data_IF_718679328150
#
_entry.id   IF_718679328150
#
_cell.length_a   1.000
_cell.length_b   1.000
_cell.length_c   1.000
_cell.angle_alpha   90.00
_cell.angle_beta   90.00
_cell.angle_gamma   90.00
#
_symmetry.space_group_name_H-M   'P 1'
#
loop_
_entity.id
_entity.type
_entity.pdbx_description
1 polymer ?
#
# COMPACT_ATOMS: atom_id res chain seq x y z
N UNK A 1 10.79 -15.17 19.28
CA UNK A 1 9.03 -14.83 19.24
C UNK A 1 8.53 -13.94 17.81
N UNK A 2 8.27 -14.86 17.16
CA UNK A 2 8.05 -14.60 14.97
C UNK A 2 6.72 -13.58 14.94
N UNK A 3 5.88 -13.51 16.62
CA UNK A 3 4.51 -12.62 16.43
C UNK A 3 5.11 -11.22 16.67
N UNK A 4 6.03 -11.05 17.86
CA UNK A 4 6.53 -10.27 17.94
C UNK A 4 7.13 -9.53 17.18
N UNK A 5 7.96 -9.97 15.88
CA UNK A 5 8.78 -9.38 15.06
C UNK A 5 7.79 -8.94 13.85
N UNK A 6 6.78 -9.28 13.58
CA UNK A 6 5.64 -8.77 12.87
C UNK A 6 5.38 -7.36 13.15
N UNK A 7 5.58 -7.32 14.20
CA UNK A 7 5.37 -5.79 14.97
C UNK A 7 6.73 -4.73 14.88
N UNK A 8 8.08 -5.51 13.93
CA UNK A 8 8.89 -4.68 13.63
C UNK A 8 8.86 -3.71 12.52
N UNK A 9 10.04 -2.69 12.50
CA UNK A 9 10.03 -2.83 11.18
C UNK A 9 10.49 -3.20 10.07
N UNK A 10 10.05 -3.53 8.58
CA UNK A 10 9.99 -4.08 7.52
C UNK A 10 10.42 -2.76 6.52
N UNK A 11 11.20 -2.93 5.87
CA UNK A 11 11.42 -2.27 4.49
C UNK A 11 10.59 -2.09 3.21
N UNK A 12 10.05 -1.46 2.57
CA UNK A 12 9.28 -1.57 1.28
C UNK A 12 9.95 -0.77 0.19
N UNK A 13 10.24 -1.70 -0.55
CA UNK A 13 10.70 -0.60 -1.83
C UNK A 13 9.11 0.05 -2.12
N UNK A 14 9.95 1.39 -3.17
CA UNK A 14 8.43 2.48 -3.54
C UNK A 14 8.27 1.62 -5.02
N UNK A 15 6.65 1.86 -5.18
CA UNK A 15 6.61 1.65 -6.71
C UNK A 15 7.26 2.98 -7.60
N UNK A 16 7.02 4.32 -7.43
CA UNK A 16 7.69 5.35 -7.56
C UNK A 16 8.16 6.30 -6.43
N UNK A 17 8.80 7.28 -6.78
CA UNK A 17 8.84 8.29 -5.88
C UNK A 17 7.94 9.31 -6.03
N UNK A 18 6.82 9.89 -5.67
CA UNK A 18 5.88 10.90 -6.14
C UNK A 18 6.48 11.90 -5.87
N UNK A 19 7.09 12.46 -4.74
CA UNK A 19 8.15 13.96 -4.02
C UNK A 19 9.51 13.82 -4.15
N UNK A 20 10.08 14.67 -4.40
CA UNK A 20 11.42 14.99 -4.56
C UNK A 20 11.86 14.99 -3.12
N UNK A 21 11.41 14.92 -1.90
CA UNK A 21 11.95 14.58 -0.30
C UNK A 21 11.43 12.83 -0.34
N UNK A 22 10.85 12.77 -1.22
CA UNK A 22 10.46 10.65 -0.77
C UNK A 22 12.16 9.89 -1.33
N UNK A 23 12.60 8.95 -0.80
CA UNK A 23 13.26 7.74 -0.67
C UNK A 23 12.58 6.92 -1.67
N UNK A 24 13.51 6.30 -1.91
CA UNK A 24 12.98 4.87 -2.96
C UNK A 24 12.56 4.15 -2.34
N UNK A 25 12.69 3.70 -0.31
CA UNK A 25 12.03 3.05 -0.11
C UNK A 25 11.08 3.46 1.35
N UNK A 26 10.06 2.83 2.54
CA UNK A 26 9.77 3.14 3.25
C UNK A 26 9.75 1.86 4.13
N UNK A 27 9.60 2.78 5.40
CA UNK A 27 10.23 1.29 6.89
C UNK A 27 8.09 1.30 7.49
N UNK A 28 7.75 0.03 7.72
CA UNK A 28 6.75 0.18 8.18
C UNK A 28 6.61 -1.51 9.19
N UNK A 29 6.23 -1.67 10.30
CA UNK A 29 5.66 -3.09 10.56
C UNK A 29 4.54 -3.45 9.61
N UNK A 30 4.52 -4.61 9.92
CA UNK A 30 3.48 -5.61 8.89
C UNK A 30 2.07 -5.42 9.87
N UNK A 31 2.66 -5.19 11.08
CA UNK A 31 1.01 -5.07 11.96
C UNK A 31 1.11 -3.92 12.93
N UNK A 32 -0.04 -3.38 13.40
CA UNK A 32 0.30 -1.93 14.00
C UNK A 32 -1.57 -1.95 14.28
N UNK A 33 -1.06 -1.25 15.73
CA UNK A 33 -2.58 -0.81 16.52
C UNK A 33 -2.66 0.55 16.52
N UNK A 34 -3.88 1.13 16.17
CA UNK A 34 -4.23 2.44 16.34
C UNK A 34 -5.71 2.36 16.36
N UNK A 35 -5.91 3.35 17.66
CA UNK A 35 -7.36 3.18 18.48
C UNK A 35 -8.37 2.17 18.39
N UNK A 36 -7.43 1.11 19.27
CA UNK A 36 -8.18 -0.41 19.07
C UNK A 36 -8.40 -1.32 17.63
N UNK A 37 -8.08 -0.70 16.52
CA UNK A 37 -8.02 -1.52 15.28
C UNK A 37 -6.90 -2.09 14.94
N UNK A 38 -6.62 -2.76 14.45
CA UNK A 38 -5.92 -3.59 13.59
C UNK A 38 -5.31 -2.72 12.39
N UNK A 39 -4.02 -2.92 11.87
CA UNK A 39 -3.87 -2.35 10.64
C UNK A 39 -2.57 -3.68 10.31
N UNK A 40 -2.64 -3.97 9.07
CA UNK A 40 -1.73 -4.89 8.09
C UNK A 40 -1.41 -4.16 6.96
N UNK A 41 -0.16 -4.21 6.52
CA UNK A 41 0.79 -4.07 5.54
C UNK A 41 1.80 -5.01 4.90
N UNK A 42 1.34 -5.93 3.71
CA UNK A 42 1.80 -7.22 3.67
C UNK A 42 2.27 -6.97 2.06
N UNK A 43 3.31 -6.80 1.52
CA UNK A 43 3.60 -7.22 0.31
C UNK A 43 5.36 -7.59 -0.04
N UNK A 44 5.37 -9.00 0.07
CA UNK A 44 6.62 -9.75 -0.16
C UNK A 44 7.80 -9.29 -0.93
N UNK A 45 7.28 -8.80 -2.27
CA UNK A 45 8.31 -8.67 -3.29
C UNK A 45 8.40 -7.38 -3.52
N UNK A 46 8.09 -6.27 -2.42
CA UNK A 46 8.56 -4.80 -1.92
C UNK A 46 9.45 -5.15 -1.20
N UNK A 47 9.25 -6.13 0.50
CA UNK A 47 10.11 -5.95 1.25
C UNK A 47 11.55 -6.54 0.25
N UNK A 48 11.34 -7.73 -0.57
CA UNK A 48 12.63 -8.61 -1.30
C UNK A 48 13.02 -7.43 -1.61
N UNK A 49 12.79 -6.81 -3.13
CA UNK A 49 13.42 -5.75 -3.40
C UNK A 49 13.74 -4.69 -3.23
N UNK A 50 13.15 -4.23 -1.44
CA UNK A 50 14.27 -2.94 -1.01
C UNK A 50 15.69 -3.81 -0.51
N UNK A 51 15.51 -5.30 -0.40
CA UNK A 51 16.98 -5.35 0.32
C UNK A 51 18.28 -5.42 -0.90
N UNK A 52 17.67 -4.34 -2.03
CA UNK A 52 19.37 -4.44 -3.05
C UNK A 52 19.26 -3.03 -3.06
N UNK A 53 18.58 -2.08 -2.22
CA UNK A 53 18.13 -0.79 -2.56
C UNK A 53 19.56 0.12 -1.10
N UNK A 54 20.53 0.64 -1.22
CA UNK A 54 21.09 1.37 -0.57
C UNK A 54 20.41 2.13 0.58
N UNK A 55 21.23 2.03 1.76
CA UNK A 55 20.69 2.04 2.85
C UNK A 55 19.56 1.28 3.89
N UNK A 56 19.08 0.12 3.35
CA UNK A 56 18.24 -0.76 3.80
C UNK A 56 19.20 -1.05 4.38
N UNK A 57 18.72 -1.54 5.90
CA UNK A 57 18.77 -2.89 6.95
C UNK A 57 18.38 -3.94 6.01
N UNK A 58 19.55 -4.93 6.11
CA UNK A 58 19.40 -6.26 5.82
C UNK A 58 17.84 -7.17 6.57
N UNK A 59 17.51 -7.77 6.43
CA UNK A 59 16.68 -9.33 7.12
C UNK A 59 17.02 -9.86 7.90
N UNK A 60 16.61 -9.74 9.19
CA UNK A 60 17.43 -11.08 9.99
C UNK A 60 16.89 -12.04 10.14
N UNK A 61 17.69 -13.21 10.42
CA UNK A 61 16.76 -14.62 10.15
C UNK A 61 15.29 -14.28 11.21
N UNK A 62 14.88 -13.88 11.77
CA UNK A 62 13.28 -14.45 12.72
C UNK A 62 12.38 -13.16 11.69
N UNK A 63 12.79 -11.91 11.26
CA UNK A 63 12.22 -11.32 10.30
C UNK A 63 11.67 -11.94 8.82
N UNK A 64 13.11 -13.38 8.46
CA UNK A 64 12.34 -14.14 7.11
C UNK A 64 11.83 -15.32 7.25
N UNK A 65 11.90 -15.59 8.34
CA UNK A 65 10.92 -16.91 9.35
C UNK A 65 9.74 -16.39 9.48
N UNK A 66 9.51 -15.12 9.88
CA UNK A 66 7.91 -14.47 9.95
C UNK A 66 7.32 -13.85 8.71
N UNK A 67 7.95 -13.65 7.68
CA UNK A 67 7.88 -13.17 6.34
C UNK A 67 6.80 -14.91 5.76
N UNK A 68 7.53 -16.32 5.66
CA UNK A 68 7.24 -17.60 5.38
C UNK A 68 6.47 -18.01 6.17
N UNK A 69 5.93 -18.02 7.75
CA UNK A 69 4.93 -18.09 8.03
C UNK A 69 4.07 -17.33 8.24
N UNK A 70 3.79 -16.13 8.10
CA UNK A 70 2.88 -15.18 7.34
C UNK A 70 2.11 -15.65 5.78
N UNK A 71 3.09 -15.90 4.99
CA UNK A 71 2.87 -16.57 3.64
C UNK A 71 1.94 -17.53 3.51
N UNK A 72 2.45 -18.92 4.63
CA UNK A 72 1.96 -19.79 4.76
C UNK A 72 0.73 -19.73 5.55
N UNK A 73 0.13 -18.60 6.42
CA UNK A 73 -1.02 -18.60 7.00
C UNK A 73 -1.76 -18.27 5.96
N UNK A 74 -1.40 -16.74 4.99
CA UNK A 74 -2.60 -16.69 4.05
C UNK A 74 -2.70 -17.67 3.17
N UNK A 75 -2.02 -18.40 2.54
CA UNK A 75 -2.50 -19.51 2.11
C UNK A 75 -3.26 -20.45 2.14
N UNK A 76 -3.57 -20.70 3.63
CA UNK A 76 -4.63 -21.72 4.17
C UNK A 76 -6.01 -21.38 3.56
N UNK A 77 -6.48 -22.66 3.30
CA UNK A 77 -7.76 -22.67 2.32
C UNK A 77 -8.97 -22.04 3.25
N UNK A 78 -9.05 -22.47 4.34
CA UNK A 78 -9.82 -21.94 5.68
C UNK A 78 -9.83 -20.27 5.59
N UNK A 79 -9.07 -19.81 5.23
CA UNK A 79 -8.41 -18.27 5.31
C UNK A 79 -8.59 -17.51 4.14
N UNK A 80 -8.73 -18.31 3.03
CA UNK A 80 -8.42 -17.43 1.78
C UNK A 80 -9.82 -17.60 1.12
N UNK A 81 -10.45 -16.79 -0.07
CA UNK A 81 -11.32 -16.69 -0.72
C UNK A 81 -10.90 -16.59 -2.00
N UNK A 82 -11.45 -17.06 -2.89
CA UNK A 82 -10.87 -17.43 -4.27
C UNK A 82 -11.98 -17.22 -5.54
N UNK A 83 -11.93 -16.10 -6.61
CA UNK A 83 -12.85 -15.78 -7.22
C UNK A 83 -12.01 -15.27 -8.61
N UNK A 84 -12.94 -15.71 -9.83
CA UNK A 84 -12.81 -14.99 -10.87
C UNK A 84 -13.54 -13.95 -10.92
N UNK A 85 -13.17 -12.53 -11.89
CA UNK A 85 -13.40 -11.25 -12.01
C UNK A 85 -13.39 -11.93 -13.71
N UNK A 86 -15.03 -11.15 -13.84
CA UNK A 86 -15.22 -11.23 -14.98
C UNK A 86 -15.74 -9.84 -15.64
N UNK A 87 -15.61 -9.54 -16.96
CA UNK A 87 -15.91 -8.16 -17.37
C UNK A 87 -16.96 -7.49 -17.22
N UNK A 88 -16.80 -6.32 -16.28
CA UNK A 88 -18.51 -5.73 -15.43
C UNK A 88 -17.95 -5.88 -14.17
N UNK A 89 -17.10 -7.03 -13.38
CA UNK A 89 -17.31 -6.83 -12.48
C UNK A 89 -16.27 -5.62 -11.41
N UNK A 90 -16.87 -5.69 -10.08
CA UNK A 90 -16.66 -4.60 -9.78
C UNK A 90 -15.85 -4.94 -8.03
N UNK A 91 -14.94 -5.08 -7.55
CA UNK A 91 -14.24 -5.57 -6.63
C UNK A 91 -14.39 -4.18 -5.60
N UNK A 92 -14.86 -4.41 -4.16
CA UNK A 92 -14.68 -3.18 -3.71
C UNK A 92 -14.17 -4.17 -1.91
N UNK A 93 -12.08 -3.50 -1.34
CA UNK A 93 -12.08 -3.87 -0.44
C UNK A 93 -11.49 -2.76 0.50
N UNK A 94 -12.01 -3.29 1.59
CA UNK A 94 -11.15 -2.45 3.07
C UNK A 94 -9.53 -3.01 3.09
N UNK A 95 -8.72 -2.46 1.94
CA UNK A 95 -7.18 -2.53 2.43
C UNK A 95 -6.39 -2.45 3.58
N UNK A 96 -6.92 -1.97 4.68
CA UNK A 96 -6.59 -2.51 5.54
C UNK A 96 -6.80 -3.37 6.62
N UNK A 97 -7.31 -4.56 6.23
CA UNK A 97 -8.27 -5.45 7.01
C UNK A 97 -8.04 -6.99 5.97
N UNK A 98 -8.19 -6.41 4.44
CA UNK A 98 -8.12 -7.71 3.63
C UNK A 98 -6.70 -8.07 2.83
N UNK A 99 -5.94 -8.96 2.89
CA UNK A 99 -4.69 -8.88 1.91
C UNK A 99 -5.61 -9.50 0.51
N UNK A 100 -4.86 -9.45 -0.51
CA UNK A 100 -5.84 -9.89 -1.75
C UNK A 100 -4.41 -10.24 -2.58
N UNK A 101 -4.32 -10.67 -3.44
CA UNK A 101 -3.43 -11.01 -4.70
C UNK A 101 -4.20 -12.14 -5.81
N UNK A 102 -3.46 -11.75 -6.84
CA UNK A 102 -3.44 -12.75 -7.85
C UNK A 102 -2.87 -13.88 -8.15
N UNK A 103 -3.46 -14.69 -8.72
CA UNK A 103 -2.60 -16.01 -9.44
C UNK A 103 -1.49 -15.99 -10.62
N UNK A 104 -0.97 -16.55 -11.43
CA UNK A 104 -0.20 -16.40 -12.57
C UNK A 104 -0.93 -16.02 -13.59
N UNK A 105 -1.31 -15.72 -14.39
CA UNK A 105 -2.19 -15.76 -15.98
C UNK A 105 -1.00 -15.64 -16.91
N UNK A 106 -1.63 -16.13 -17.83
CA UNK A 106 -1.17 -15.78 -19.30
C UNK A 106 -2.17 -15.62 -20.02
N UNK A 107 -1.64 -13.99 -20.54
CA UNK A 107 -2.04 -12.89 -21.45
C UNK A 107 -2.23 -13.13 -22.64
N UNK A 108 -3.39 -12.58 -22.97
CA UNK A 108 -3.04 -12.76 -24.77
C UNK A 108 -2.18 -11.82 -25.51
N UNK A 109 -1.71 -12.27 -26.50
CA UNK A 109 -0.92 -11.52 -27.42
C UNK A 109 -1.65 -10.32 -28.09
N UNK A 110 -2.69 -10.03 -28.45
CA UNK A 110 -3.89 -9.24 -29.06
C UNK A 110 -4.06 -8.43 -27.84
N UNK A 111 -3.52 -7.22 -28.00
CA UNK A 111 -3.60 -6.07 -26.78
C UNK A 111 -5.27 -5.67 -26.74
N UNK A 112 -5.97 -6.10 -27.48
CA UNK A 112 -7.54 -5.67 -27.08
C UNK A 112 -7.88 -7.11 -26.26
N UNK A 113 -7.67 -8.13 -26.52
CA UNK A 113 -8.06 -9.24 -25.78
C UNK A 113 -6.98 -9.26 -24.22
N UNK A 114 -5.96 -8.57 -23.98
CA UNK A 114 -5.45 -8.66 -22.59
C UNK A 114 -6.10 -8.39 -21.70
N UNK A 115 -5.88 -8.67 -20.58
CA UNK A 115 -6.47 -8.52 -19.11
C UNK A 115 -6.35 -7.21 -18.73
N UNK A 116 -7.15 -6.38 -18.88
CA UNK A 116 -7.46 -4.91 -17.98
C UNK A 116 -7.86 -4.97 -17.05
N UNK A 117 -7.76 -4.49 -15.70
CA UNK A 117 -7.60 -3.92 -14.31
C UNK A 117 -8.00 -2.66 -13.96
N UNK A 118 -9.04 -1.70 -14.15
CA UNK A 118 -8.87 -0.53 -13.68
C UNK A 118 -8.56 -0.60 -11.97
N UNK A 119 -7.67 0.18 -11.12
CA UNK A 119 -7.61 0.22 -9.90
C UNK A 119 -7.81 1.75 -9.32
N UNK A 120 -8.52 1.93 -8.26
CA UNK A 120 -8.75 3.23 -7.70
C UNK A 120 -8.66 3.19 -6.52
N UNK A 121 -7.37 4.19 -5.56
CA UNK A 121 -7.25 4.05 -4.35
C UNK A 121 -7.79 5.05 -3.57
N UNK A 122 -9.01 5.09 -2.56
CA UNK A 122 -9.67 5.70 -2.19
C UNK A 122 -9.44 5.99 -0.60
N UNK A 123 -9.74 7.46 -0.29
CA UNK A 123 -9.40 7.60 1.24
C UNK A 123 -10.81 8.69 1.47
N UNK A 124 -11.85 8.37 1.65
CA UNK A 124 -13.46 8.67 1.89
C UNK A 124 -13.36 10.18 2.76
N UNK A 125 -14.15 10.79 2.60
CA UNK A 125 -13.87 11.95 3.69
C UNK A 125 -14.51 11.58 5.36
N UNK A 126 -15.08 9.85 5.65
CA UNK A 126 -14.92 9.44 6.87
C UNK A 126 -14.45 8.38 6.98
N UNK A 127 -12.73 8.87 6.18
CA UNK A 127 -11.81 7.78 6.88
C UNK A 127 -11.05 7.97 7.63
N UNK A 128 -10.41 6.97 8.45
CA UNK A 128 -10.42 6.77 9.86
C UNK A 128 -9.18 7.60 10.00
N UNK A 129 -8.51 7.65 10.98
CA UNK A 129 -6.65 7.71 11.38
C UNK A 129 -6.02 6.54 11.01
N UNK A 130 -4.83 6.43 10.37
CA UNK A 130 -3.74 5.91 10.79
C UNK A 130 -2.96 5.59 11.43
N UNK A 131 -2.39 4.78 11.81
CA UNK A 131 -1.17 4.58 12.76
C UNK A 131 -0.37 5.78 12.20
N UNK A 132 0.89 6.24 13.17
CA UNK A 132 1.45 7.09 13.14
C UNK A 132 2.76 6.70 11.78
N UNK A 133 3.22 5.55 11.98
CA UNK A 133 4.39 5.04 11.17
C UNK A 133 3.94 4.97 9.27
N UNK A 134 2.77 5.29 9.29
CA UNK A 134 2.53 4.93 7.82
C UNK A 134 2.50 6.42 6.90
N UNK A 135 2.57 7.37 7.81
CA UNK A 135 3.03 9.15 7.23
C UNK A 135 4.00 8.78 6.67
N UNK A 136 5.11 8.40 6.65
CA UNK A 136 6.10 8.39 4.97
C UNK A 136 5.14 7.74 3.83
N UNK A 137 4.40 6.87 3.89
CA UNK A 137 3.85 6.35 3.11
C UNK A 137 2.80 7.23 2.45
N UNK A 138 1.61 7.19 3.34
CA UNK A 138 0.32 8.05 2.98
C UNK A 138 0.22 9.51 2.75
N UNK A 139 1.41 10.14 3.63
CA UNK A 139 1.77 11.93 3.85
C UNK A 139 1.31 12.12 5.17
N UNK A 140 -0.19 11.91 4.97
CA UNK A 140 -1.47 12.31 5.99
C UNK A 140 -1.92 10.59 6.52
N UNK A 141 -1.97 10.52 8.19
CA UNK A 141 -2.30 9.57 9.12
C UNK A 141 -3.64 10.42 9.52
N UNK A 142 -4.04 11.50 9.21
CA UNK A 142 -5.27 11.96 9.57
C UNK A 142 -6.81 11.36 9.66
N UNK A 143 -7.61 11.04 9.92
CA UNK A 143 -8.83 11.31 9.34
C UNK A 143 -9.43 12.18 8.33
N UNK A 144 -10.00 12.27 7.13
CA UNK A 144 -10.81 13.00 6.28
C UNK A 144 -9.83 13.78 5.88
N UNK A 145 -8.74 12.79 5.63
CA UNK A 145 -7.62 13.61 5.04
C UNK A 145 -7.16 13.17 3.48
N UNK A 146 -6.75 13.93 2.84
CA UNK A 146 -6.25 13.59 1.65
C UNK A 146 -4.84 12.94 1.44
N UNK A 147 -4.95 11.97 1.08
CA UNK A 147 -3.73 10.82 1.36
C UNK A 147 -2.69 10.92 0.04
N UNK A 148 -1.60 10.54 0.52
CA UNK A 148 -0.82 9.90 -0.82
C UNK A 148 -0.08 8.53 -0.92
N UNK A 149 0.57 7.93 -1.63
CA UNK A 149 0.70 6.69 -1.16
C UNK A 149 1.07 6.10 -2.95
N UNK A 150 -0.12 5.34 -3.62
CA UNK A 150 0.11 4.29 -4.96
C UNK A 150 -0.61 5.60 -5.55
N UNK A 151 0.09 6.07 -6.57
CA UNK A 151 0.20 6.84 -8.02
C UNK A 151 1.01 6.24 -9.03
N UNK A 152 0.38 5.84 -10.06
CA UNK A 152 0.39 5.82 -11.51
C UNK A 152 1.70 6.48 -12.26
N UNK A 153 1.70 8.16 -11.76
CA UNK A 153 2.70 8.84 -12.17
C UNK A 153 3.16 9.76 -11.10
N UNK A 154 4.54 10.53 -10.99
CA UNK A 154 5.09 11.55 -10.59
C UNK A 154 4.18 12.60 -9.99
N UNK A 155 3.99 12.91 -8.57
CA UNK A 155 3.37 14.37 -8.28
C UNK A 155 3.74 15.25 -8.66
N UNK A 156 2.86 16.26 -9.85
CA UNK A 156 2.73 17.20 -10.44
C UNK A 156 2.50 18.67 -9.87
N UNK A 157 2.09 19.88 -10.64
CA UNK A 157 1.08 20.75 -10.09
C UNK A 157 -0.17 20.44 -10.40
N UNK A 158 -0.19 19.49 -11.59
CA UNK A 158 -2.01 18.95 -11.66
C UNK A 158 -2.62 18.40 -10.87
N UNK A 159 -1.47 17.25 -9.82
CA UNK A 159 -2.29 16.42 -9.59
C UNK A 159 -1.88 17.18 -7.85
N UNK A 160 -1.46 18.27 -7.91
CA UNK A 160 -1.32 19.54 -6.61
C UNK A 160 -2.72 19.77 -6.70
N UNK A 161 -2.91 20.67 -7.36
CA UNK A 161 -4.47 21.32 -7.77
C UNK A 161 -5.44 20.47 -7.79
N UNK A 162 -5.38 19.46 -8.63
CA UNK A 162 -6.96 18.39 -7.94
C UNK A 162 -6.56 17.79 -6.56
N UNK A 163 -6.03 17.34 -6.06
CA UNK A 163 -5.75 17.34 -4.39
C UNK A 163 -6.61 18.32 -3.78
N UNK A 164 -6.28 19.72 -4.16
CA UNK A 164 -6.39 20.85 -3.39
C UNK A 164 -8.26 20.52 -3.48
N UNK A 165 -8.76 21.14 -4.83
CA UNK A 165 -9.98 21.25 -5.21
C UNK A 165 -10.66 19.95 -4.87
N UNK A 166 -10.14 18.81 -4.51
CA UNK A 166 -10.62 17.36 -4.30
C UNK A 166 -10.66 17.68 -2.52
N UNK A 167 -10.03 18.12 -1.94
CA UNK A 167 -10.19 18.62 -0.47
C UNK A 167 -11.20 19.46 -0.23
N UNK A 168 -11.53 20.41 -0.28
CA UNK A 168 -11.99 21.68 -0.79
C UNK A 168 -13.65 21.53 -1.28
N UNK A 169 -13.74 20.88 -2.26
CA UNK A 169 -15.26 19.73 -2.37
C UNK A 169 -15.55 18.77 -1.51
N UNK A 170 -15.01 18.14 -0.99
CA UNK A 170 -15.33 17.02 0.11
C UNK A 170 -14.45 17.55 1.56
N UNK A 171 -14.72 18.79 1.49
CA UNK A 171 -14.50 19.51 3.05
C UNK A 171 -13.41 18.17 3.89
N UNK A 172 -11.99 18.04 3.36
CA UNK A 172 -11.10 16.95 3.60
C UNK A 172 -9.56 18.26 4.11
N UNK A 173 -8.64 17.53 4.69
CA UNK A 173 -7.46 17.67 5.01
C UNK A 173 -7.17 17.69 3.85
N UNK A 174 -6.15 18.34 3.68
CA UNK A 174 -4.85 18.17 2.88
C UNK A 174 -3.87 18.72 3.44
N UNK A 175 -2.34 18.01 3.48
CA UNK A 175 -0.80 18.54 3.58
C UNK A 175 -0.43 18.42 1.99
N UNK A 176 -0.20 19.93 2.15
CA UNK A 176 0.96 20.87 0.71
C UNK A 176 2.53 19.60 0.79
N UNK A 177 2.59 19.05 -0.42
CA UNK A 177 3.61 18.72 -0.38
C UNK A 177 4.91 19.50 -1.61
N UNK A 178 6.21 19.20 -1.68
CA UNK A 178 6.58 19.63 -2.55
C UNK A 178 6.63 18.77 -3.92
N UNK A 179 6.35 18.85 -5.40
CA UNK A 179 6.30 18.01 -6.40
C UNK A 179 7.00 18.04 -7.27
N UNK A 180 7.68 17.03 -7.73
CA UNK A 180 8.85 16.75 -8.91
C UNK A 180 8.58 18.19 -9.92
N UNK A 181 9.51 18.97 -10.09
CA UNK A 181 9.63 19.71 -10.80
C UNK A 181 9.89 19.89 -12.19
#
# INVERSE_FOLDING_TARGET
DLAKTAYQYFYFSRQNEESSDETSFYGLPLFEEENGSLFCNWNRNRVQSAQNLEGVPKLSPAQRETMDVLDEILRRPELMYTMYLEPGDMQILNNYKMFHSRTSYTDFKSESQKRCLYRLWLAPPDSIKLPESWRDFYRSVEPAAVRGGIRGQSYDKKCANFDIKHAEFLNMKIDTRPYKG
#
